data_IF_092729983544
#
_entry.id   IF_092729983544
#
_cell.length_a   1.000
_cell.length_b   1.000
_cell.length_c   1.000
_cell.angle_alpha   90.00
_cell.angle_beta   90.00
_cell.angle_gamma   90.00
#
_symmetry.space_group_name_H-M   'P 1'
#
loop_
_entity.id
_entity.type
_entity.pdbx_description
1 polymer ?
#
# COMPACT_ATOMS: atom_id res chain seq x y z
N UNK A 1 -0.92 -11.24 12.02
CA UNK A 1 -0.05 -10.12 11.55
C UNK A 1 0.22 -9.53 12.45
N UNK A 2 -1.37 -8.67 13.08
CA UNK A 2 -1.10 -7.32 13.59
C UNK A 2 -1.17 -7.25 15.18
N UNK A 3 -0.83 -8.46 15.85
CA UNK A 3 -0.99 -8.82 16.86
C UNK A 3 -0.35 -8.14 18.25
N UNK A 4 0.93 -7.64 18.06
CA UNK A 4 2.39 -7.22 18.44
C UNK A 4 1.89 -5.50 18.62
N UNK A 5 1.14 -5.23 16.97
CA UNK A 5 1.17 -3.87 16.68
C UNK A 5 0.09 -3.10 17.74
N UNK A 6 -1.03 -4.09 17.99
CA UNK A 6 -2.31 -3.57 18.66
C UNK A 6 -2.16 -4.19 19.88
N UNK A 7 -0.99 -4.54 20.59
CA UNK A 7 -1.12 -4.87 21.85
C UNK A 7 0.36 -3.96 22.12
N UNK A 8 0.95 -3.20 21.61
CA UNK A 8 1.98 -1.98 22.16
C UNK A 8 0.89 -0.98 22.49
N UNK A 9 1.07 -0.20 23.36
CA UNK A 9 -0.07 0.58 24.15
C UNK A 9 0.90 1.70 23.74
N UNK A 10 2.71 1.82 24.35
CA UNK A 10 3.37 3.03 24.18
C UNK A 10 3.42 3.42 23.10
N UNK A 11 3.51 2.53 21.69
CA UNK A 11 3.69 3.01 20.43
C UNK A 11 2.38 3.84 20.02
N UNK A 12 1.03 3.23 20.90
CA UNK A 12 -0.50 4.20 20.33
C UNK A 12 -0.36 5.23 21.15
N UNK A 13 0.02 5.61 22.65
CA UNK A 13 0.27 6.99 22.91
C UNK A 13 1.37 7.59 22.18
N UNK A 14 2.80 7.14 21.79
CA UNK A 14 3.55 8.20 21.13
C UNK A 14 2.65 8.69 20.34
N UNK A 15 2.15 7.85 19.20
CA UNK A 15 1.55 7.93 17.83
C UNK A 15 0.27 9.42 17.65
N UNK A 16 -0.31 8.84 19.14
CA UNK A 16 -1.14 9.87 19.27
C UNK A 16 -0.70 11.52 19.57
N UNK A 17 0.30 11.19 20.35
CA UNK A 17 0.69 12.61 21.09
C UNK A 17 1.52 13.58 19.90
N UNK A 18 1.99 13.01 19.22
CA UNK A 18 2.98 13.27 18.10
C UNK A 18 1.53 14.19 17.08
N UNK A 19 0.62 13.40 17.12
CA UNK A 19 -0.55 14.41 16.61
C UNK A 19 -0.29 14.80 14.78
N UNK A 20 0.26 13.67 14.44
CA UNK A 20 0.14 13.18 13.10
C UNK A 20 -1.45 13.64 12.02
N UNK A 21 -1.08 14.83 10.97
CA UNK A 21 -2.75 14.59 10.38
C UNK A 21 -2.77 13.84 9.26
N UNK A 22 -1.86 13.02 9.16
CA UNK A 22 -1.95 11.61 8.07
C UNK A 22 -0.87 10.44 8.33
N UNK A 23 -1.63 9.48 7.75
CA UNK A 23 -0.84 8.15 7.65
C UNK A 23 -1.41 7.50 6.58
N UNK A 24 0.63 7.23 5.90
CA UNK A 24 0.51 6.25 4.80
C UNK A 24 1.18 5.05 5.07
N UNK A 25 -0.11 3.99 4.78
CA UNK A 25 -0.51 2.78 4.90
C UNK A 25 -0.29 1.49 3.56
N UNK A 26 0.97 0.84 3.96
CA UNK A 26 0.52 -0.33 2.79
C UNK A 26 -0.52 -1.31 2.33
N UNK A 27 -1.56 -0.99 1.18
CA UNK A 27 -2.50 -1.61 0.99
C UNK A 27 -2.84 -3.18 1.22
N UNK A 28 -1.12 -3.84 0.68
CA UNK A 28 -1.27 -5.20 0.85
C UNK A 28 -1.02 -6.11 2.73
N UNK A 29 -0.68 -4.97 3.71
CA UNK A 29 -0.88 -5.30 4.95
C UNK A 29 -1.94 -4.28 5.77
N UNK A 30 -2.96 -4.59 5.86
CA UNK A 30 -3.78 -4.46 6.32
C UNK A 30 -3.85 -3.44 7.21
N UNK A 31 -3.00 -4.29 8.56
CA UNK A 31 -2.32 -3.79 9.75
C UNK A 31 -2.59 -2.27 9.95
N UNK A 32 -1.84 -1.51 8.96
CA UNK A 32 -1.44 -0.20 9.56
C UNK A 32 -2.88 0.36 8.94
N UNK A 33 -3.78 0.41 8.61
CA UNK A 33 -4.68 0.76 8.00
C UNK A 33 -5.85 0.63 9.07
N UNK A 34 -5.88 -0.11 9.59
CA UNK A 34 -6.96 -0.66 10.73
C UNK A 34 -6.40 -0.05 12.26
N UNK A 35 -5.03 0.40 12.30
CA UNK A 35 -4.23 1.26 13.21
C UNK A 35 -4.70 2.52 13.03
N UNK A 36 -5.00 3.16 11.59
CA UNK A 36 -5.44 4.41 11.56
C UNK A 36 -6.52 4.78 12.11
N UNK A 37 -7.27 3.92 11.71
CA UNK A 37 -8.77 3.96 12.06
C UNK A 37 -9.05 3.75 13.59
N UNK A 38 -8.31 2.63 13.77
CA UNK A 38 -8.37 2.90 15.66
C UNK A 38 -7.84 3.53 16.71
N UNK A 39 -6.87 4.29 16.23
CA UNK A 39 -6.47 5.13 16.48
C UNK A 39 -6.70 6.43 16.59
N UNK A 40 -7.92 7.06 15.63
CA UNK A 40 -8.83 7.90 15.04
C UNK A 40 -8.03 9.11 14.72
N UNK A 41 -7.55 8.32 13.65
CA UNK A 41 -6.16 9.06 12.38
C UNK A 41 -7.11 10.12 11.57
N UNK A 42 -6.46 12.09 11.55
CA UNK A 42 -7.33 12.20 10.56
C UNK A 42 -7.85 12.13 9.28
N UNK A 43 -6.34 11.43 8.70
CA UNK A 43 -6.63 11.34 7.19
C UNK A 43 -5.45 10.17 7.15
N UNK A 44 -5.78 8.94 5.83
CA UNK A 44 -5.40 8.04 5.52
C UNK A 44 -4.97 7.85 4.16
N UNK A 45 -3.73 7.67 3.63
CA UNK A 45 -3.57 7.82 2.65
C UNK A 45 -2.91 6.17 2.43
N UNK A 46 -3.44 5.50 0.99
CA UNK A 46 -3.19 4.09 1.17
C UNK A 46 -2.29 4.22 0.10
N UNK A 47 -1.09 3.10 0.14
CA UNK A 47 0.16 3.47 -0.50
C UNK A 47 0.10 1.80 -1.07
N UNK A 48 0.79 1.36 -2.31
CA UNK A 48 1.35 0.50 -2.40
C UNK A 48 2.97 0.61 -3.00
N UNK A 49 3.54 -0.20 -2.36
CA UNK A 49 5.29 -0.04 -2.64
C UNK A 49 5.42 -1.08 -3.53
N UNK A 50 4.62 -1.77 -3.91
CA UNK A 50 4.70 -3.06 -5.69
C UNK A 50 5.01 -1.89 -6.94
N UNK A 51 5.67 -2.71 -7.68
CA UNK A 51 6.19 -2.50 -8.85
C UNK A 51 5.26 -1.97 -9.94
N UNK A 52 4.16 -2.72 -9.87
CA UNK A 52 2.86 -2.23 -10.41
C UNK A 52 1.40 -3.66 -9.86
N UNK A 53 0.38 -3.28 -10.02
CA UNK A 53 -0.46 -4.74 -9.46
C UNK A 53 -0.88 -4.57 -11.02
N UNK A 54 -1.09 -5.89 -11.41
CA UNK A 54 -1.12 -5.94 -12.85
C UNK A 54 -3.04 -5.89 -12.87
N UNK A 55 -3.61 -5.98 -11.80
CA UNK A 55 -5.24 -5.99 -12.15
C UNK A 55 -5.23 -4.78 -12.13
N UNK A 56 -4.66 -3.62 -11.05
CA UNK A 56 -4.99 -2.11 -11.40
C UNK A 56 -4.74 -1.26 -12.79
N UNK A 57 -4.05 -1.90 -13.61
CA UNK A 57 -2.99 -1.05 -14.82
C UNK A 57 -3.68 -0.44 -15.11
N UNK A 58 -5.15 -1.15 -16.01
CA UNK A 58 -5.92 -0.43 -16.64
C UNK A 58 -6.65 0.95 -16.50
N UNK A 59 -7.04 0.67 -14.89
CA UNK A 59 -7.49 1.75 -14.27
C UNK A 59 -7.10 2.82 -13.99
N UNK A 60 -5.42 2.80 -13.82
CA UNK A 60 -4.59 3.81 -13.53
C UNK A 60 -4.01 4.55 -14.74
N UNK A 61 -4.03 3.55 -15.48
CA UNK A 61 -3.85 4.11 -17.29
C UNK A 61 -2.08 3.39 -17.77
N UNK A 62 -1.54 2.68 -16.51
CA UNK A 62 -0.51 2.20 -16.90
C UNK A 62 -0.76 1.15 -17.82
N UNK A 63 0.52 1.23 -18.66
CA UNK A 63 0.77 -0.02 -19.46
C UNK A 63 1.06 -1.41 -18.59
N UNK A 64 0.42 -2.25 -19.13
CA UNK A 64 0.38 -3.57 -18.25
C UNK A 64 2.15 -4.27 -18.68
N UNK A 65 2.53 -4.86 -18.02
CA UNK A 65 3.91 -5.71 -17.81
C UNK A 65 4.13 -6.08 -19.37
N UNK A 66 2.54 -7.21 -19.33
CA UNK A 66 3.30 -7.58 -20.78
C UNK A 66 3.86 -6.05 -22.27
N UNK A 67 3.65 -5.11 -22.17
CA UNK A 67 3.82 -4.61 -23.15
C UNK A 67 5.46 -3.81 -23.02
N UNK A 68 5.86 -4.44 -21.97
CA UNK A 68 7.53 -4.48 -21.73
C UNK A 68 8.02 -5.32 -22.15
N UNK A 69 7.73 -6.87 -22.48
CA UNK A 69 8.09 -7.87 -22.97
C UNK A 69 8.53 -7.90 -24.64
N UNK A 70 9.80 -7.56 -25.10
CA UNK A 70 9.99 -7.70 -26.69
C UNK A 70 9.32 -8.42 -27.46
N UNK A 71 8.38 -8.19 -28.33
CA UNK A 71 8.23 -9.31 -29.03
C UNK A 71 8.71 -9.96 -29.48
N UNK A 72 8.30 -11.56 -29.92
CA UNK A 72 9.34 -12.73 -29.92
C UNK A 72 9.18 -12.24 -32.03
N UNK A 73 10.17 -11.88 -32.18
CA UNK A 73 10.62 -11.98 -33.44
C UNK A 73 10.62 -13.27 -34.15
N UNK A 74 9.36 -13.28 -34.75
CA UNK A 74 8.71 -14.48 -35.97
C UNK A 74 9.69 -14.48 -36.93
N UNK A 75 10.74 -14.92 -37.40
CA UNK A 75 11.10 -14.94 -38.63
C UNK A 75 10.27 -15.86 -39.38
N UNK A 76 9.58 -15.51 -40.25
CA UNK A 76 8.83 -15.82 -41.62
C UNK A 76 9.55 -16.31 -42.64
N UNK A 77 10.13 -17.68 -42.41
CA UNK A 77 10.89 -18.42 -43.40
C UNK A 77 10.37 -18.73 -44.49
#
# INVERSE_FOLDING_TARGET
MCRRMFEDHELHEMLKNKRFDVVLSETFDFCGLYLADYLEMPALISVYTGSRLNALTNALGEPSIIHYFPGTYIRHN
#
